data_IF_110744084465
#
_entry.id   IF_110744084465
#
_cell.length_a   1.000
_cell.length_b   1.000
_cell.length_c   1.000
_cell.angle_alpha   90.00
_cell.angle_beta   90.00
_cell.angle_gamma   90.00
#
_symmetry.space_group_name_H-M   'P 1'
#
loop_
_entity.id
_entity.type
_entity.pdbx_description
1 polymer ?
#
# COMPACT_ATOMS: atom_id res chain seq x y z
N UNK A 1 6.06 -3.81 15.52
CA UNK A 1 4.74 -4.10 15.16
C UNK A 1 4.80 -3.67 14.02
N UNK A 2 4.54 -4.22 12.94
CA UNK A 2 4.39 -4.26 11.16
C UNK A 2 3.42 -3.33 10.56
N UNK A 3 3.54 -2.27 9.74
CA UNK A 3 2.74 -1.60 9.14
C UNK A 3 2.76 -1.64 7.20
N UNK A 4 1.45 -2.00 6.63
CA UNK A 4 1.41 -2.15 5.36
C UNK A 4 1.50 -0.50 4.66
N UNK A 5 2.62 -0.32 3.77
CA UNK A 5 2.75 0.57 2.90
C UNK A 5 1.31 0.82 1.42
N UNK A 6 0.67 1.40 1.46
CA UNK A 6 -0.65 1.05 0.25
C UNK A 6 0.24 1.78 -0.95
N UNK A 7 -0.82 1.42 -1.85
CA UNK A 7 -0.68 1.37 -3.43
C UNK A 7 -0.24 3.12 -3.29
N UNK A 8 -1.14 4.00 -3.02
CA UNK A 8 -0.94 5.25 -3.04
C UNK A 8 0.09 5.98 -2.41
N UNK A 9 0.36 5.78 -1.50
CA UNK A 9 1.77 6.07 -0.69
C UNK A 9 2.85 5.57 -1.74
N UNK A 10 2.98 4.50 -2.18
CA UNK A 10 4.22 4.12 -3.05
C UNK A 10 4.34 4.83 -4.61
N UNK A 11 3.25 4.97 -4.79
CA UNK A 11 2.81 5.82 -6.32
C UNK A 11 3.08 7.50 -5.91
N UNK A 12 2.91 7.93 -5.13
CA UNK A 12 3.21 9.33 -4.66
C UNK A 12 4.62 9.50 -4.27
N UNK A 13 5.48 8.30 -3.74
CA UNK A 13 6.97 8.36 -3.85
C UNK A 13 7.58 8.91 -5.13
N UNK A 14 6.97 8.12 -6.28
CA UNK A 14 7.27 8.86 -8.06
C UNK A 14 6.71 9.27 -8.92
N UNK A 15 5.54 10.28 -8.63
CA UNK A 15 4.84 10.86 -8.89
C UNK A 15 5.65 12.64 -8.81
N UNK A 16 6.00 12.90 -9.68
CA UNK A 16 6.87 13.93 -10.27
C UNK A 16 5.55 15.33 -9.98
N UNK A 17 4.62 14.98 -10.42
CA UNK A 17 4.00 16.27 -10.34
C UNK A 17 3.10 16.56 -8.77
N UNK A 18 3.41 16.32 -7.93
CA UNK A 18 2.61 16.14 -6.42
C UNK A 18 4.16 16.48 -5.72
N UNK A 19 4.77 17.50 -5.69
CA UNK A 19 5.50 17.25 -4.57
C UNK A 19 5.90 17.20 -3.19
N UNK A 20 4.54 17.98 -2.66
CA UNK A 20 4.49 18.20 -1.40
C UNK A 20 4.21 16.41 -0.89
N UNK A 21 3.00 15.79 -1.57
CA UNK A 21 2.82 13.99 -1.26
C UNK A 21 4.30 13.28 -1.72
N UNK A 22 4.84 13.66 -2.46
CA UNK A 22 6.18 13.20 -3.10
C UNK A 22 7.12 13.22 -1.96
N UNK A 23 7.37 14.36 -1.29
CA UNK A 23 8.05 14.61 -0.05
C UNK A 23 7.69 13.83 1.38
N UNK A 24 6.29 13.65 1.74
CA UNK A 24 5.74 12.77 2.57
C UNK A 24 6.05 11.48 1.96
N UNK A 25 5.48 10.33 1.22
CA UNK A 25 5.85 9.51 0.63
C UNK A 25 7.03 9.01 0.66
N UNK A 26 8.01 9.89 0.00
CA UNK A 26 9.69 9.55 0.54
C UNK A 26 10.16 9.67 1.60
N UNK A 27 9.61 10.11 2.51
CA UNK A 27 10.18 10.15 3.59
C UNK A 27 9.99 8.81 4.47
N UNK A 28 8.57 8.58 4.18
CA UNK A 28 7.93 7.32 4.99
C UNK A 28 8.40 6.22 4.39
N UNK A 29 8.44 5.97 2.53
CA UNK A 29 9.73 4.90 2.32
C UNK A 29 10.98 5.02 2.58
N UNK A 30 11.89 5.86 2.71
CA UNK A 30 12.87 5.73 3.43
C UNK A 30 13.46 5.44 4.91
N UNK A 31 12.36 5.40 5.82
CA UNK A 31 12.02 5.56 6.87
C UNK A 31 11.93 3.63 7.19
N UNK A 32 10.92 3.10 5.95
CA UNK A 32 10.57 2.05 5.94
C UNK A 32 12.13 1.01 4.76
N UNK A 33 13.21 1.76 4.39
CA UNK A 33 14.07 1.18 4.27
C UNK A 33 15.02 1.08 5.39
N UNK A 34 15.30 2.17 6.40
CA UNK A 34 15.89 2.04 7.36
C UNK A 34 16.07 1.31 8.54
N UNK A 35 14.39 1.19 8.49
CA UNK A 35 13.80 0.47 9.44
C UNK A 35 13.47 -1.17 9.57
N UNK A 36 14.06 -1.77 8.87
CA UNK A 36 14.35 -3.23 8.73
C UNK A 36 13.09 -4.02 9.63
N UNK A 37 11.97 -4.71 9.11
CA UNK A 37 10.86 -5.20 9.45
C UNK A 37 9.68 -4.21 10.40
N UNK A 38 9.73 -3.06 10.21
CA UNK A 38 9.03 -2.72 10.43
C UNK A 38 7.62 -1.86 9.52
N UNK A 39 7.31 -2.37 8.30
CA UNK A 39 7.10 -2.18 7.13
C UNK A 39 6.88 -3.38 6.21
N UNK A 40 5.46 -3.68 5.69
CA UNK A 40 5.47 -4.41 4.80
C UNK A 40 4.56 -3.86 3.41
N UNK A 41 4.31 -4.68 2.53
CA UNK A 41 3.77 -4.20 0.96
C UNK A 41 2.98 -5.57 0.50
N UNK A 42 1.96 -5.63 0.09
CA UNK A 42 1.28 -6.80 -0.51
C UNK A 42 1.55 -7.11 -1.96
N UNK A 43 1.60 -7.79 -2.07
CA UNK A 43 1.73 -8.47 -3.72
C UNK A 43 0.97 -7.35 -5.09
N UNK A 44 -0.07 -7.72 -4.12
CA UNK A 44 -1.45 -7.05 -5.03
C UNK A 44 -0.93 -5.08 -5.26
N UNK A 45 -0.41 -4.64 -3.82
CA UNK A 45 0.01 -2.97 -3.52
C UNK A 45 1.04 -2.61 -4.89
N UNK A 46 1.88 -3.88 -4.99
CA UNK A 46 2.80 -3.69 -5.92
C UNK A 46 2.59 -3.94 -7.55
N UNK A 47 1.40 -5.09 -7.49
CA UNK A 47 1.01 -5.21 -9.32
C UNK A 47 0.02 -3.79 -9.26
N UNK A 48 -0.48 -3.29 -8.85
CA UNK A 48 -1.29 -1.58 -8.58
C UNK A 48 -0.42 -0.65 -8.62
N UNK A 49 0.85 -0.78 -7.85
CA UNK A 49 1.58 0.44 -8.32
C UNK A 49 1.96 0.10 -9.65
N UNK A 50 2.50 -0.65 -10.03
CA UNK A 50 3.29 -0.83 -11.76
C UNK A 50 2.05 -0.24 -12.72
N UNK A 51 0.94 -0.69 -12.26
CA UNK A 51 -0.36 -0.24 -13.39
C UNK A 51 -0.67 1.29 -13.39
N UNK A 52 -0.23 1.86 -12.31
CA UNK A 52 -0.88 3.40 -11.94
C UNK A 52 0.04 4.11 -12.21
N UNK A 53 1.58 3.74 -11.99
CA UNK A 53 2.73 4.22 -12.02
C UNK A 53 2.84 4.21 -14.28
N UNK A 54 2.55 4.01 -14.58
CA UNK A 54 3.15 3.40 -15.67
C UNK A 54 1.86 3.81 -16.89
N UNK A 55 0.44 4.57 -16.18
CA UNK A 55 -0.59 4.77 -17.05
C UNK A 55 -1.49 5.93 -16.54
N UNK A 56 -1.57 6.06 -15.26
CA UNK A 56 -3.13 7.17 -14.40
C UNK A 56 -2.37 8.17 -13.59
N UNK A 57 -1.26 8.04 -13.40
CA UNK A 57 -0.44 9.48 -13.17
C UNK A 57 0.02 10.62 -14.08
N UNK A 58 -0.15 11.89 -13.93
CA UNK A 58 -0.04 13.16 -14.76
C UNK A 58 1.63 12.57 -15.37
N UNK A 59 2.42 12.21 -14.98
CA UNK A 59 3.70 12.03 -15.48
C UNK A 59 4.02 10.41 -15.44
N UNK A 60 3.28 9.33 -16.67
CA UNK A 60 3.47 8.31 -16.33
C UNK A 60 5.27 7.98 -16.71
N UNK A 61 5.66 6.46 -15.76
CA UNK A 61 7.36 6.89 -15.82
C UNK A 61 7.02 5.51 -16.68
N UNK A 62 7.89 5.35 -17.57
CA UNK A 62 8.85 4.63 -18.62
C UNK A 62 8.52 2.70 -18.17
N UNK A 63 7.88 2.26 -18.96
CA UNK A 63 7.76 0.96 -18.17
C UNK A 63 8.73 0.16 -17.95
N UNK A 64 10.12 0.07 -18.54
CA UNK A 64 11.26 -0.38 -17.88
C UNK A 64 11.90 0.57 -16.81
N UNK A 65 11.61 1.86 -16.44
CA UNK A 65 11.97 2.45 -15.23
C UNK A 65 11.45 1.48 -14.05
N UNK A 66 10.04 1.55 -14.23
CA UNK A 66 8.98 0.78 -13.06
C UNK A 66 9.02 -0.18 -13.08
N UNK A 67 9.08 -1.08 -14.20
CA UNK A 67 9.58 -2.78 -13.68
C UNK A 67 11.11 -2.88 -13.12
N UNK A 68 11.81 -1.72 -12.66
CA UNK A 68 13.08 -1.92 -12.17
C UNK A 68 13.04 -1.74 -10.51
N UNK A 69 11.54 -0.64 -10.92
CA UNK A 69 11.54 0.02 -9.17
C UNK A 69 10.59 -1.48 -8.80
N UNK A 70 10.12 -1.94 -9.59
CA UNK A 70 8.77 -2.77 -8.71
C UNK A 70 10.25 -4.56 -8.44
N UNK A 71 10.72 -4.60 -9.34
CA UNK A 71 11.79 -5.90 -8.90
C UNK A 71 12.64 -4.91 -7.96
N UNK A 72 13.42 -3.81 -7.31
CA UNK A 72 13.88 -3.38 -6.26
C UNK A 72 13.48 -3.63 -4.85
N UNK A 73 11.81 -3.26 -5.04
CA UNK A 73 10.87 -3.51 -4.30
C UNK A 73 11.00 -4.71 -3.73
N UNK A 74 10.40 -5.80 -4.73
CA UNK A 74 10.50 -7.11 -4.31
C UNK A 74 12.03 -7.79 -3.82
N UNK A 75 12.96 -7.55 -4.08
CA UNK A 75 13.90 -7.79 -4.17
C UNK A 75 14.74 -7.37 -2.57
N UNK A 76 14.02 -5.97 -2.01
CA UNK A 76 14.42 -5.29 -1.02
C UNK A 76 13.71 -6.44 0.39
N UNK A 77 15.29 -7.03 1.53
CA UNK A 77 14.70 -7.49 2.36
C UNK A 77 14.40 -6.85 3.53
N UNK A 78 14.42 -5.36 3.72
CA UNK A 78 14.20 -4.64 4.83
C UNK A 78 12.12 -4.47 4.66
N UNK A 79 11.84 -4.84 3.84
CA UNK A 79 10.08 -4.30 3.58
C UNK A 79 9.83 -6.08 3.36
N UNK A 80 9.09 -6.32 4.04
CA UNK A 80 8.46 -7.68 3.96
C UNK A 80 6.98 -7.93 2.99
N UNK A 81 7.22 -9.05 2.64
CA UNK A 81 6.00 -8.82 1.55
C UNK A 81 4.92 -9.99 1.85
N UNK A 82 3.50 -9.75 1.43
CA UNK A 82 2.26 -10.58 1.85
C UNK A 82 1.84 -11.05 0.91
N UNK A 83 1.27 -12.20 0.81
CA UNK A 83 0.25 -12.26 -0.54
C UNK A 83 -1.29 -13.17 0.43
N UNK A 84 -2.44 -12.46 -0.40
CA UNK A 84 -3.34 -13.37 -0.18
C UNK A 84 -3.11 -15.49 -0.49
N UNK A 85 -3.41 -15.77 0.56
CA UNK A 85 -3.80 -17.04 0.37
C UNK A 85 -4.83 -17.89 -0.05
N UNK A 86 -5.33 -18.75 -0.71
CA UNK A 86 -6.89 -19.25 -1.00
C UNK A 86 -7.70 -19.17 -0.53
N UNK A 87 -7.50 -19.11 1.31
CA UNK A 87 -8.49 -18.87 2.43
C UNK A 87 -8.78 -17.59 2.89
N UNK A 88 -7.70 -16.36 2.40
CA UNK A 88 -7.97 -15.12 2.10
C UNK A 88 -9.14 -14.72 1.44
N UNK A 89 -8.68 -15.23 0.36
CA UNK A 89 -10.10 -14.73 -0.51
C UNK A 89 -11.64 -15.15 -0.10
N UNK A 90 -12.42 -16.20 0.79
CA UNK A 90 -13.42 -16.39 1.42
C UNK A 90 -13.43 -15.33 2.39
N UNK A 91 -12.72 -14.46 3.42
CA UNK A 91 -12.22 -13.68 4.08
C UNK A 91 -12.32 -12.17 3.34
N UNK A 92 -12.36 -11.75 1.99
CA UNK A 92 -12.63 -11.01 1.40
C UNK A 92 -14.11 -10.88 1.22
N UNK A 93 -14.30 -12.08 0.84
CA UNK A 93 -15.72 -11.62 0.25
C UNK A 93 -16.35 -11.61 1.50
N UNK A 94 -16.12 -12.45 2.65
CA UNK A 94 -17.27 -12.16 3.80
C UNK A 94 -17.28 -10.67 4.14
N UNK A 95 -16.27 -10.03 4.23
CA UNK A 95 -16.22 -8.36 4.51
C UNK A 95 -16.81 -7.68 3.24
N UNK A 96 -16.60 -8.01 2.01
CA UNK A 96 -17.85 -7.41 0.98
C UNK A 96 -18.95 -7.47 1.83
N UNK A 97 -19.27 -8.55 1.58
CA UNK A 97 -20.94 -9.06 2.35
C UNK A 97 -21.29 -8.57 3.30
N UNK A 98 -20.37 -8.12 4.46
CA UNK A 98 -21.05 -7.28 5.72
C UNK A 98 -20.09 -6.45 6.60
N UNK A 99 -19.40 -6.00 5.42
CA UNK A 99 -19.00 -4.53 6.08
C UNK A 99 -19.15 -3.15 4.34
N UNK A 100 -19.78 -3.94 3.68
CA UNK A 100 -19.92 -2.90 2.62
C UNK A 100 -18.36 -2.81 1.60
N UNK A 101 -17.45 -3.30 2.24
CA UNK A 101 -16.18 -3.15 1.34
C UNK A 101 -16.24 -3.47 -0.61
N UNK A 102 -15.30 -2.73 -1.06
CA UNK A 102 -14.66 -3.22 -2.30
C UNK A 102 -14.00 -4.05 -1.82
N UNK A 103 -14.36 -4.75 -2.98
CA UNK A 103 -13.20 -6.45 -3.11
C UNK A 103 -11.38 -6.39 -2.63
N UNK A 104 -11.08 -5.14 -3.36
CA UNK A 104 -9.86 -4.83 -3.82
C UNK A 104 -9.27 -4.58 -2.34
N UNK A 105 -10.21 -3.97 -1.61
CA UNK A 105 -10.14 -3.42 -0.75
C UNK A 105 -10.07 -4.37 1.04
N UNK A 106 -11.23 -4.95 0.41
CA UNK A 106 -11.42 -6.18 1.57
C UNK A 106 -10.41 -7.48 1.12
N UNK A 107 -9.84 -7.48 0.10
CA UNK A 107 -8.70 -8.90 0.00
C UNK A 107 -7.77 -8.35 0.56
N UNK A 108 -6.90 -6.93 0.74
CA UNK A 108 -5.45 -6.49 0.84
C UNK A 108 -5.85 -6.25 2.55
N UNK A 109 -7.34 -6.09 3.48
CA UNK A 109 -7.25 -6.33 4.22
C UNK A 109 -7.46 -7.14 4.99
N UNK A 110 -7.93 -8.51 4.68
CA UNK A 110 -7.65 -9.70 4.72
C UNK A 110 -6.50 -10.45 4.55
N UNK A 111 -5.80 -9.84 3.69
CA UNK A 111 -4.21 -10.80 3.82
C UNK A 111 -3.41 -9.85 4.96
N UNK A 112 -3.89 -8.55 5.22
CA UNK A 112 -3.05 -7.66 6.14
C UNK A 112 -3.13 -8.46 7.82
N UNK A 113 -4.47 -8.98 8.08
CA UNK A 113 -5.16 -9.42 9.22
C UNK A 113 -4.88 -11.21 9.46
N UNK A 114 -4.23 -11.92 8.20
CA UNK A 114 -4.05 -13.36 7.87
C UNK A 114 -2.53 -13.15 8.39
N UNK A 115 -1.77 -12.03 8.37
CA UNK A 115 -0.18 -12.25 8.75
C UNK A 115 -0.26 -11.17 9.99
N UNK A 116 -1.38 -11.05 11.01
CA UNK A 116 -1.37 -10.21 11.92
C UNK A 116 -0.49 -8.82 12.00
N UNK A 117 -1.14 -8.47 10.70
CA UNK A 117 -1.07 -6.78 10.28
C UNK A 117 -2.03 -6.30 10.63
N UNK A 118 -2.00 -4.96 11.29
CA UNK A 118 -2.92 -4.60 12.07
C UNK A 118 -3.27 -2.86 11.65
N UNK A 119 -2.22 -2.43 11.26
CA UNK A 119 -1.98 -1.20 10.49
C UNK A 119 -2.06 -0.72 9.12
N UNK A 120 -2.68 0.16 8.61
CA UNK A 120 -1.69 0.41 7.23
C UNK A 120 -1.56 2.02 6.99
N UNK A 121 -0.54 2.40 6.28
CA UNK A 121 -0.10 3.76 5.90
C UNK A 121 -1.18 4.03 4.02
N UNK A 122 -2.34 4.75 4.11
CA UNK A 122 -3.06 5.29 3.01
C UNK A 122 -3.48 6.38 2.97
N UNK A 123 -3.72 6.74 1.92
CA UNK A 123 -4.84 8.14 2.40
C UNK A 123 -5.93 7.74 2.01
N UNK A 124 -6.24 6.82 1.38
CA UNK A 124 -7.98 6.18 1.85
C UNK A 124 -8.43 5.88 2.52
N UNK A 125 -8.44 6.38 3.82
CA UNK A 125 -9.13 6.06 5.01
C UNK A 125 -10.41 5.30 5.56
N UNK A 126 -11.68 5.98 3.73
CA UNK A 126 -12.72 5.55 4.01
C UNK A 126 -12.94 3.82 3.86
N UNK A 127 -11.73 3.21 3.37
CA UNK A 127 -11.94 2.09 2.20
C UNK A 127 -11.49 1.01 3.66
N UNK A 128 -10.93 1.60 4.52
CA UNK A 128 -10.08 0.74 5.40
C UNK A 128 -10.54 0.29 7.13
N UNK A 129 -11.45 2.20 7.21
CA UNK A 129 -12.53 2.08 8.02
C UNK A 129 -13.32 1.21 8.62
N UNK A 130 -13.92 1.04 7.90
CA UNK A 130 -14.85 -0.15 7.80
C UNK A 130 -14.80 -1.24 7.78
N UNK A 131 -13.19 -1.98 7.94
CA UNK A 131 -12.72 -3.42 8.36
C UNK A 131 -12.19 -3.70 9.81
N UNK A 132 -12.95 -4.22 10.79
CA UNK A 132 -13.04 -4.05 12.24
C UNK A 132 -11.44 -4.83 12.23
N UNK A 133 -10.48 -4.31 13.27
CA UNK A 133 -8.68 -5.10 13.25
C UNK A 133 -7.87 -3.68 12.83
N UNK A 134 -8.26 -3.20 12.10
CA UNK A 134 -7.00 -2.27 11.34
C UNK A 134 -7.71 -1.04 11.37
N UNK A 135 -6.42 -0.39 11.75
CA UNK A 135 -6.14 1.30 12.09
C UNK A 135 -5.34 1.43 11.04
N UNK A 136 -5.96 2.86 10.55
CA UNK A 136 -5.39 3.54 9.26
C UNK A 136 -4.79 5.03 9.91
N UNK A 137 -3.42 4.78 9.03
CA UNK A 137 -2.93 6.26 9.42
C UNK A 137 -2.62 7.12 7.98
N UNK A 138 -3.46 7.93 7.89
CA UNK A 138 -3.08 8.87 6.77
C UNK A 138 -2.08 9.59 7.13
N UNK A 139 -0.81 9.62 6.39
CA UNK A 139 0.46 10.31 6.13
C UNK A 139 0.35 11.89 5.82
N UNK A 140 -0.19 11.85 4.79
CA UNK A 140 -0.78 13.37 4.41
C UNK A 140 -1.95 14.39 5.24
N UNK A 141 -2.64 13.82 6.33
CA UNK A 141 -3.11 14.53 7.13
C UNK A 141 -2.78 15.53 7.97
N UNK A 142 -1.25 15.49 7.97
CA UNK A 142 -0.29 16.82 8.89
C UNK A 142 0.34 18.16 7.96
N UNK A 143 -0.46 17.97 6.90
CA UNK A 143 -0.40 19.24 5.81
C UNK A 143 -0.80 20.57 6.30
N UNK A 144 0.01 21.92 6.85
CA UNK A 144 -0.72 22.41 6.77
C UNK A 144 -1.41 23.23 5.31
N UNK A 145 -2.39 23.45 5.65
CA UNK A 145 -3.40 24.62 4.31
C UNK A 145 -3.02 25.06 3.36
#
# INVERSE_FOLDING_TARGET
>A
MIALIDTNVLVYAFDNSLAAKRQIAQSLLSKALSESGMFCVSIQNLSEFFAVVTSKIQQPLEKAVAAELVQKLVQFTGIVKIAPRPETVAKAVQFCATQNADYWDALLAATMLEYNIFTVHTENEKDFNKIPGITVINPFNAQPS
#
